data_IF_280001076771
#
_entry.id   IF_280001076771
#
_cell.length_a   1.000
_cell.length_b   1.000
_cell.length_c   1.000
_cell.angle_alpha   90.00
_cell.angle_beta   90.00
_cell.angle_gamma   90.00
#
_symmetry.space_group_name_H-M   'P 1'
#
loop_
_entity.id
_entity.type
_entity.pdbx_description
1 polymer ?
#
# COMPACT_ATOMS: atom_id res chain seq x y z
N UNK A 1 0.73 -2.44 19.95
CA UNK A 1 0.22 -3.35 20.75
C UNK A 1 1.75 -4.17 21.54
N UNK A 2 1.19 -3.66 23.12
CA UNK A 2 2.04 -4.08 24.37
C UNK A 2 1.80 -5.05 25.25
N UNK A 3 2.42 -6.50 25.51
CA UNK A 3 1.97 -7.43 26.24
C UNK A 3 3.04 -7.36 27.41
N UNK A 4 3.83 -6.50 27.65
CA UNK A 4 4.15 -6.39 28.50
C UNK A 4 3.87 -6.80 29.79
N UNK A 5 3.86 -7.93 30.21
CA UNK A 5 3.18 -8.17 32.22
C UNK A 5 2.11 -8.13 31.92
N UNK A 6 1.32 -8.84 30.75
CA UNK A 6 0.27 -9.19 30.77
C UNK A 6 0.29 -10.44 29.51
N UNK A 7 -0.87 -11.45 29.65
CA UNK A 7 -1.30 -12.06 28.31
C UNK A 7 -2.10 -11.54 27.43
N UNK A 8 -1.21 -12.28 26.12
CA UNK A 8 -1.73 -11.54 24.85
C UNK A 8 -3.18 -11.22 24.56
N UNK A 9 -4.51 -11.84 25.24
CA UNK A 9 -5.63 -11.35 25.35
C UNK A 9 -6.03 -9.88 25.94
N UNK A 10 -4.79 -9.37 26.41
CA UNK A 10 -5.46 -8.10 27.58
C UNK A 10 -4.18 -7.04 26.74
N UNK A 11 -3.86 -7.27 26.33
CA UNK A 11 -2.55 -6.35 24.50
C UNK A 11 -3.43 -4.87 24.65
N UNK A 12 -2.54 -3.84 25.19
CA UNK A 12 -2.67 -2.69 25.00
C UNK A 12 -2.86 -2.24 23.32
N UNK A 13 -3.85 -1.91 23.06
CA UNK A 13 -3.33 -1.47 21.60
C UNK A 13 -3.85 -0.22 21.69
N UNK A 14 -2.83 0.39 20.81
CA UNK A 14 -3.10 2.12 20.58
C UNK A 14 -2.40 2.68 19.04
N UNK A 15 -3.08 3.49 18.39
CA UNK A 15 -3.06 4.15 17.35
C UNK A 15 -3.20 5.87 17.58
N UNK A 16 -2.21 6.44 16.97
CA UNK A 16 -2.02 8.19 17.01
C UNK A 16 -3.12 8.67 16.60
N UNK A 17 -4.08 9.58 17.06
CA UNK A 17 -4.99 10.20 16.29
C UNK A 17 -5.26 11.06 15.41
N UNK A 18 -3.71 11.22 14.98
CA UNK A 18 -3.03 12.78 14.10
C UNK A 18 -2.63 11.63 13.34
N UNK A 19 -2.07 10.76 13.34
CA UNK A 19 -1.84 9.88 12.53
C UNK A 19 -2.65 8.64 11.51
N UNK A 20 -2.98 8.02 12.05
CA UNK A 20 -4.29 6.97 11.41
C UNK A 20 -5.66 6.77 12.30
N UNK A 21 -5.41 7.52 13.34
CA UNK A 21 -6.54 7.35 14.07
C UNK A 21 -7.12 5.56 14.64
N UNK A 22 -8.96 5.61 14.06
CA UNK A 22 -9.25 4.42 13.68
C UNK A 22 -8.65 3.55 12.62
N UNK A 23 -7.55 3.83 12.01
CA UNK A 23 -8.26 3.18 10.55
C UNK A 23 -6.61 1.74 10.52
N UNK A 24 -6.20 2.46 11.72
CA UNK A 24 -4.88 0.97 12.04
C UNK A 24 -5.15 0.44 13.09
N UNK A 25 -5.02 -1.11 12.57
CA UNK A 25 -5.23 -2.16 13.70
C UNK A 25 -3.89 -3.25 13.20
N UNK A 26 -3.71 -3.30 14.26
CA UNK A 26 -2.35 -4.24 14.52
C UNK A 26 -3.08 -6.17 14.76
N UNK A 27 -3.15 -6.95 13.45
CA UNK A 27 -3.70 -8.09 13.81
C UNK A 27 -2.28 -8.79 14.15
N UNK A 28 -2.46 -9.66 15.49
CA UNK A 28 -1.30 -10.43 15.74
C UNK A 28 -1.94 -12.36 15.20
N UNK A 29 -2.51 -12.54 14.92
CA UNK A 29 -3.35 -13.64 14.58
C UNK A 29 -2.41 -13.80 13.23
N UNK A 30 -2.10 -13.10 12.00
CA UNK A 30 -1.89 -12.72 10.85
C UNK A 30 -0.16 -13.46 10.85
N UNK A 31 0.48 -14.24 9.90
CA UNK A 31 1.49 -15.10 10.09
C UNK A 31 2.36 -14.81 9.03
N UNK A 32 2.83 -13.67 8.65
CA UNK A 32 3.60 -12.89 10.04
C UNK A 32 2.82 -11.76 10.45
N UNK A 33 2.45 -11.74 11.55
CA UNK A 33 1.73 -10.34 12.24
C UNK A 33 1.65 -9.17 11.48
N UNK A 34 0.85 -8.55 11.37
CA UNK A 34 0.51 -7.57 10.32
C UNK A 34 0.17 -6.17 11.13
N UNK A 35 0.39 -4.89 10.15
CA UNK A 35 -0.52 -3.83 10.51
C UNK A 35 -1.39 -3.69 9.76
N UNK A 36 -2.43 -3.73 9.66
CA UNK A 36 -3.77 -3.32 8.42
C UNK A 36 -3.94 -1.82 8.72
N UNK A 37 -4.01 -1.42 7.92
CA UNK A 37 -4.41 0.23 7.61
C UNK A 37 -5.92 0.37 6.61
N UNK A 38 -6.71 0.83 6.90
CA UNK A 38 -7.45 1.23 6.33
C UNK A 38 -7.88 2.57 5.77
N UNK A 39 -8.93 2.22 4.56
CA UNK A 39 -8.88 3.22 3.27
C UNK A 39 -7.84 4.58 3.07
N UNK A 40 -6.54 3.65 2.80
CA UNK A 40 -5.70 4.04 2.09
C UNK A 40 -5.42 5.69 1.42
N UNK A 41 -5.05 6.83 2.34
CA UNK A 41 -4.64 8.32 1.55
C UNK A 41 -3.27 8.22 0.82
N UNK A 42 -3.56 9.09 0.03
CA UNK A 42 -1.78 9.53 -0.07
C UNK A 42 -0.91 10.11 0.61
N UNK A 43 -1.35 10.75 1.85
CA UNK A 43 -0.56 10.90 2.24
C UNK A 43 0.20 9.83 3.11
N UNK A 44 -0.71 8.66 3.11
CA UNK A 44 -0.02 7.25 3.86
C UNK A 44 1.39 6.90 3.45
N UNK A 45 1.59 7.36 2.11
CA UNK A 45 2.66 6.75 1.40
C UNK A 45 3.95 7.33 1.80
N UNK A 46 4.88 6.07 2.51
CA UNK A 46 6.10 6.19 3.19
C UNK A 46 6.73 5.33 3.77
N UNK A 47 8.19 5.83 4.74
CA UNK A 47 8.76 4.19 5.04
C UNK A 47 8.13 4.28 6.30
N UNK A 48 7.67 3.33 6.67
CA UNK A 48 7.20 3.30 8.05
C UNK A 48 8.50 2.18 8.61
N UNK A 49 8.09 1.90 10.07
CA UNK A 49 9.23 0.89 11.02
C UNK A 49 8.13 0.33 12.04
N UNK A 50 8.58 -1.07 11.87
CA UNK A 50 7.85 -1.93 12.77
C UNK A 50 9.12 -2.14 13.59
N UNK A 51 8.75 -1.92 15.56
CA UNK A 51 10.02 -1.91 15.90
C UNK A 51 9.35 -2.83 17.35
N UNK A 52 10.17 -3.95 17.67
CA UNK A 52 9.63 -5.13 18.72
C UNK A 52 10.76 -5.20 19.71
N UNK A 53 10.44 -5.04 21.01
CA UNK A 53 11.20 -4.68 21.97
C UNK A 53 10.65 -6.10 22.79
N UNK A 54 11.61 -6.76 22.99
CA UNK A 54 11.86 -8.07 23.79
C UNK A 54 12.55 -7.74 25.09
N UNK A 55 12.17 -8.74 26.37
CA UNK A 55 12.28 -8.86 27.71
C UNK A 55 13.95 -8.98 28.31
N UNK A 56 14.58 -10.34 27.54
CA UNK A 56 15.51 -10.34 27.02
C UNK A 56 16.41 -10.96 25.89
N UNK A 57 16.01 -9.95 24.97
CA UNK A 57 16.62 -9.86 23.54
C UNK A 57 16.69 -8.88 23.16
N UNK A 58 17.56 -8.57 22.46
CA UNK A 58 17.84 -7.43 21.19
C UNK A 58 16.25 -6.64 20.98
N UNK A 59 16.13 -5.56 20.72
CA UNK A 59 14.83 -5.03 19.77
C UNK A 59 14.99 -4.92 18.47
N UNK A 60 14.02 -5.96 17.93
CA UNK A 60 13.94 -5.53 15.63
C UNK A 60 13.49 -5.07 15.58
N UNK A 61 13.99 -4.30 14.57
CA UNK A 61 13.59 -3.20 13.71
C UNK A 61 13.58 -3.91 12.18
N UNK A 62 12.25 -3.41 11.42
CA UNK A 62 11.82 -3.62 10.34
C UNK A 62 11.33 -2.26 9.12
N UNK A 63 11.89 -2.10 8.16
CA UNK A 63 11.72 -1.15 7.90
C UNK A 63 10.93 -1.22 6.37
N UNK A 64 9.93 -0.83 6.08
CA UNK A 64 8.79 -1.19 4.93
C UNK A 64 8.37 0.14 3.97
N UNK A 65 8.36 0.24 2.94
CA UNK A 65 8.05 1.05 2.07
C UNK A 65 6.90 0.84 1.31
N UNK A 66 5.95 1.76 1.62
CA UNK A 66 4.47 1.69 1.55
C UNK A 66 4.38 2.76 0.60
N UNK A 67 4.01 2.45 -1.17
CA UNK A 67 3.68 3.32 -1.78
C UNK A 67 2.62 2.83 -2.56
N UNK A 68 1.60 3.92 -3.00
CA UNK A 68 0.17 4.44 -2.72
C UNK A 68 0.13 5.29 -4.08
N UNK A 69 -0.55 4.07 -5.16
CA UNK A 69 -0.99 4.37 -6.75
C UNK A 69 -2.42 4.85 -6.62
N UNK A 70 -2.16 5.88 -7.26
CA UNK A 70 -3.47 7.15 -7.26
C UNK A 70 -4.12 6.86 -8.88
N UNK A 71 -4.71 5.81 -9.22
CA UNK A 71 -5.09 5.58 -10.77
C UNK A 71 -5.33 6.68 -11.15
N UNK A 72 -5.64 7.08 -12.67
CA UNK A 72 -6.04 8.03 -13.39
C UNK A 72 -7.04 8.33 -13.36
N UNK A 73 -7.91 9.12 -13.68
CA UNK A 73 -9.54 9.57 -13.48
C UNK A 73 -10.12 9.16 -14.69
N UNK A 74 -8.98 9.45 -15.79
CA UNK A 74 -9.92 8.37 -17.24
C UNK A 74 -8.60 7.83 -18.18
N UNK A 75 -8.31 6.96 -17.71
CA UNK A 75 -7.49 6.43 -19.08
C UNK A 75 -7.79 6.97 -20.72
N UNK A 76 -7.14 7.85 -20.83
CA UNK A 76 -6.82 8.16 -22.10
C UNK A 76 -5.83 7.66 -23.19
N UNK A 77 -6.06 6.65 -24.35
CA UNK A 77 -4.85 6.26 -24.99
C UNK A 77 -5.21 7.09 -26.53
N UNK A 78 -4.22 7.45 -26.90
CA UNK A 78 -3.73 7.56 -28.15
C UNK A 78 -3.11 6.95 -29.13
N UNK A 79 -3.65 6.76 -30.45
CA UNK A 79 -2.11 6.09 -31.20
C UNK A 79 -1.57 7.26 -31.64
N UNK A 80 -0.61 6.61 -32.72
CA UNK A 80 1.02 7.43 -33.39
C UNK A 80 0.11 8.37 -34.06
N UNK A 81 -0.85 8.92 -34.12
CA UNK A 81 -1.61 9.91 -35.18
C UNK A 81 -2.70 11.33 -34.18
N UNK A 82 -2.66 10.47 -32.89
CA UNK A 82 -3.14 11.32 -31.78
C UNK A 82 -4.52 11.05 -32.23
N UNK A 83 -4.70 9.85 -32.29
CA UNK A 83 -6.48 9.47 -31.83
C UNK A 83 -6.91 8.69 -31.08
N UNK A 84 -7.28 9.60 -30.58
CA UNK A 84 -8.16 8.58 -29.09
C UNK A 84 -8.35 6.93 -29.72
N UNK A 85 -7.78 6.02 -29.26
CA UNK A 85 -8.63 4.40 -29.09
C UNK A 85 -8.77 4.21 -27.73
N UNK A 86 -10.26 3.40 -27.90
CA UNK A 86 -10.70 3.13 -26.42
C UNK A 86 -11.34 1.81 -26.80
N UNK A 87 -10.87 0.54 -26.35
CA UNK A 87 -11.30 -0.70 -26.18
C UNK A 87 -10.84 -1.46 -27.72
N UNK A 88 -11.11 -2.06 -28.78
CA UNK A 88 -10.33 -2.56 -29.52
C UNK A 88 -9.21 -1.64 -30.82
N UNK A 89 -7.87 -2.08 -30.85
CA UNK A 89 -6.93 -1.48 -31.35
C UNK A 89 -6.88 -1.80 -33.16
N UNK A 90 -7.08 -1.86 -34.53
CA UNK A 90 -6.81 -1.88 -35.33
C UNK A 90 -8.05 -1.50 -36.49
N UNK A 91 -7.75 -2.28 -37.39
CA UNK A 91 -6.77 -3.43 -38.38
C UNK A 91 -5.46 -2.92 -38.03
N UNK A 92 -5.00 -4.04 -37.56
CA UNK A 92 -3.25 -3.41 -37.72
C UNK A 92 -2.28 -4.89 -39.06
N UNK A 93 -1.98 -3.99 -40.08
CA UNK A 93 -0.78 -4.40 -40.95
C UNK A 93 -0.01 -5.65 -40.10
N UNK A 94 0.34 -6.58 -40.93
CA UNK A 94 1.89 -7.54 -39.96
C UNK A 94 2.81 -6.45 -40.30
N UNK A 95 3.65 -6.31 -39.59
CA UNK A 95 5.21 -5.78 -39.12
C UNK A 95 4.73 -4.07 -39.53
N UNK A 96 3.90 -3.64 -39.14
CA UNK A 96 3.85 -2.37 -38.45
C UNK A 96 3.62 -2.40 -36.99
N UNK A 97 4.78 -1.70 -37.00
CA UNK A 97 4.71 -0.74 -35.38
C UNK A 97 3.53 0.10 -34.56
N UNK A 98 3.08 -0.50 -32.98
CA UNK A 98 1.95 0.07 -32.90
C UNK A 98 2.29 0.50 -32.12
N UNK A 99 2.21 1.84 -31.92
CA UNK A 99 2.65 3.05 -31.02
C UNK A 99 1.26 3.31 -30.08
N UNK A 100 1.16 3.40 -28.78
CA UNK A 100 0.16 3.72 -28.15
C UNK A 100 0.70 4.65 -26.99
N UNK A 101 -0.01 6.02 -26.80
CA UNK A 101 0.32 6.97 -25.86
C UNK A 101 -0.76 6.67 -24.60
N UNK A 102 -0.27 6.75 -23.50
CA UNK A 102 -0.78 7.00 -22.51
C UNK A 102 -0.97 8.56 -21.62
N UNK A 103 -2.01 9.22 -21.35
CA UNK A 103 -2.08 10.54 -20.66
C UNK A 103 -2.77 10.15 -19.15
#
# INVERSE_FOLDING_TARGET
FDVRGRSFNKALQWSDPNAFGPRADFATIARPASLTLDTVQLDDEGVYRCRVDFKNSPTRNFQIRLSVIVPPHQLILYDKSGRDVSGVVGPLEEGNELVLVCE
#
